data_IF_205195298333
#
_entry.id   IF_205195298333
#
_cell.length_a   1.000
_cell.length_b   1.000
_cell.length_c   1.000
_cell.angle_alpha   90.00
_cell.angle_beta   90.00
_cell.angle_gamma   90.00
#
_symmetry.space_group_name_H-M   'P 1'
#
loop_
_entity.id
_entity.type
_entity.pdbx_description
1 polymer ?
#
# COMPACT_ATOMS: atom_id res chain seq x y z
N UNK A 1 21.67 18.06 -15.81
CA UNK A 1 20.83 16.25 -16.07
C UNK A 1 20.00 16.66 -14.67
N UNK A 2 18.82 16.12 -14.89
CA UNK A 2 17.48 16.26 -13.96
C UNK A 2 17.96 14.74 -12.85
N UNK A 3 17.48 15.74 -11.66
CA UNK A 3 17.27 14.85 -10.23
C UNK A 3 16.61 13.77 -10.79
N UNK A 4 17.11 12.26 -10.91
CA UNK A 4 15.98 11.04 -10.63
C UNK A 4 15.97 10.70 -9.20
N UNK A 5 14.70 11.37 -8.97
CA UNK A 5 13.83 11.32 -7.71
C UNK A 5 13.98 10.05 -7.03
N UNK A 6 14.88 9.87 -6.35
CA UNK A 6 14.91 8.21 -5.27
C UNK A 6 13.41 7.98 -5.56
N UNK A 7 12.63 7.14 -6.01
CA UNK A 7 11.30 6.88 -6.86
C UNK A 7 10.57 6.07 -5.79
N UNK A 8 11.20 5.38 -4.61
CA UNK A 8 10.68 4.80 -3.63
C UNK A 8 12.08 4.70 -1.72
N UNK A 9 11.33 4.72 -1.06
CA UNK A 9 11.65 5.14 0.16
C UNK A 9 11.47 3.69 0.57
N UNK A 10 12.19 3.27 1.99
CA UNK A 10 11.87 2.82 3.58
C UNK A 10 10.18 2.55 3.43
N UNK A 11 9.76 1.38 3.46
CA UNK A 11 8.13 1.63 4.12
C UNK A 11 7.62 1.99 2.53
N UNK A 12 7.42 1.89 2.09
CA UNK A 12 6.72 2.05 0.80
C UNK A 12 6.33 0.81 0.02
N UNK A 13 4.82 1.02 -0.12
CA UNK A 13 4.05 -0.34 -0.56
C UNK A 13 4.89 -0.78 -2.06
N UNK A 14 4.86 -1.68 -2.73
CA UNK A 14 5.36 -1.69 -3.96
C UNK A 14 4.81 -3.25 -4.58
N UNK A 15 4.77 -3.68 -6.34
CA UNK A 15 4.01 -4.48 -6.16
C UNK A 15 5.41 -4.56 -7.42
N UNK A 16 6.21 -5.98 -7.78
CA UNK A 16 7.15 -5.89 -8.55
C UNK A 16 7.60 -7.85 -8.68
N UNK A 17 8.73 -7.81 -9.24
CA UNK A 17 8.97 -8.80 -9.29
C UNK A 17 10.25 -9.26 -8.41
N UNK A 18 10.37 -10.43 -8.02
CA UNK A 18 12.29 -10.83 -7.47
C UNK A 18 13.10 -11.15 -8.25
N UNK A 19 14.09 -11.10 -8.54
CA UNK A 19 15.26 -12.08 -8.97
C UNK A 19 15.05 -13.41 -9.77
N UNK A 20 14.12 -14.33 -8.93
CA UNK A 20 13.92 -15.36 -9.46
C UNK A 20 12.50 -15.12 -10.43
N UNK A 21 11.87 -14.38 -10.63
CA UNK A 21 10.75 -13.83 -11.31
C UNK A 21 9.78 -13.84 -10.83
N UNK A 22 9.34 -14.17 -9.50
CA UNK A 22 8.35 -14.13 -8.82
C UNK A 22 7.51 -13.44 -8.65
N UNK A 23 6.17 -13.33 -8.85
CA UNK A 23 5.27 -11.81 -8.67
C UNK A 23 5.39 -11.78 -7.23
N UNK A 24 5.59 -10.22 -6.61
CA UNK A 24 4.47 -9.94 -5.45
C UNK A 24 4.04 -8.90 -5.19
N UNK A 25 3.74 -8.66 -3.90
CA UNK A 25 2.91 -7.59 -3.12
C UNK A 25 3.78 -7.53 -1.75
N UNK A 26 4.48 -6.21 -1.44
CA UNK A 26 5.14 -5.98 -0.28
C UNK A 26 5.56 -4.39 -0.02
N UNK A 27 6.03 -4.71 1.12
CA UNK A 27 6.54 -3.05 1.64
C UNK A 27 8.52 -3.05 1.44
N UNK A 28 8.90 -2.14 1.03
CA UNK A 28 10.61 -1.92 1.28
C UNK A 28 10.79 -2.10 2.43
N UNK A 29 11.54 -2.73 2.86
CA UNK A 29 12.36 -3.04 4.12
C UNK A 29 13.77 -1.92 4.23
N UNK A 30 14.60 -2.35 3.17
CA UNK A 30 15.67 -1.32 2.78
C UNK A 30 16.35 -0.99 1.59
N UNK A 31 16.71 0.22 1.10
CA UNK A 31 16.61 0.17 -0.01
C UNK A 31 18.56 0.11 -0.70
N UNK A 32 19.37 -0.62 -1.73
CA UNK A 32 20.57 -0.20 -1.99
C UNK A 32 20.67 0.52 -3.23
N UNK A 33 21.16 1.73 -3.20
CA UNK A 33 21.30 2.62 -4.09
C UNK A 33 22.61 2.59 -5.11
N UNK A 34 23.15 1.81 -4.24
CA UNK A 34 24.67 1.40 -5.51
C UNK A 34 24.41 0.37 -6.08
N UNK A 35 23.96 -0.76 -5.80
CA UNK A 35 23.33 -1.91 -6.76
C UNK A 35 22.02 -1.95 -7.22
N UNK A 36 21.18 -0.69 -7.05
CA UNK A 36 20.12 -0.67 -7.43
C UNK A 36 18.62 -1.52 -7.53
N UNK A 37 19.04 -1.99 -6.25
CA UNK A 37 18.25 -3.18 -5.11
C UNK A 37 17.57 -2.90 -4.24
N UNK A 38 16.48 -3.08 -4.49
CA UNK A 38 15.62 -3.01 -2.28
C UNK A 38 15.14 -4.43 -1.53
N UNK A 39 15.64 -4.84 -0.56
CA UNK A 39 14.75 -6.03 0.02
C UNK A 39 13.51 -5.39 0.26
N UNK A 40 11.98 -6.57 -0.39
CA UNK A 40 11.05 -6.48 0.22
C UNK A 40 10.76 -7.54 1.02
N UNK A 41 9.83 -7.07 1.90
CA UNK A 41 9.06 -7.81 3.38
C UNK A 41 7.87 -8.21 1.73
N UNK A 42 8.03 -9.77 1.56
CA UNK A 42 6.81 -10.00 0.86
C UNK A 42 4.86 -10.31 1.66
N UNK A 43 4.27 -9.97 1.04
CA UNK A 43 3.22 -10.01 2.10
C UNK A 43 2.33 -11.23 0.94
N UNK A 44 2.08 -10.65 -0.07
CA UNK A 44 1.88 -12.04 -1.02
C UNK A 44 2.43 -12.19 -2.26
N UNK A 45 2.35 -13.23 -2.74
CA UNK A 45 3.20 -13.41 -4.01
C UNK A 45 2.46 -14.92 -4.80
N UNK A 46 2.90 -15.01 -6.07
CA UNK A 46 2.56 -16.50 -6.67
C UNK A 46 3.20 -17.64 -6.15
N UNK A 47 4.27 -17.42 -5.72
CA UNK A 47 5.48 -18.13 -5.05
C UNK A 47 4.87 -18.24 -3.48
N UNK A 48 4.14 -18.70 -2.64
CA UNK A 48 3.72 -18.94 -1.44
C UNK A 48 5.34 -19.56 -0.35
N UNK A 49 6.39 -19.90 -0.86
CA UNK A 49 7.38 -20.38 0.15
C UNK A 49 8.23 -18.84 0.17
N UNK A 50 7.87 -17.66 -0.35
CA UNK A 50 8.83 -16.52 0.19
C UNK A 50 7.50 -15.34 0.54
N UNK A 51 6.48 -15.74 0.62
CA UNK A 51 5.65 -15.03 1.72
C UNK A 51 6.28 -14.80 2.98
N UNK A 52 5.93 -14.03 3.70
CA UNK A 52 6.35 -13.08 4.88
C UNK A 52 7.97 -13.41 5.26
N UNK A 53 8.85 -13.86 3.72
CA UNK A 53 10.26 -13.56 3.74
C UNK A 53 10.51 -12.25 3.11
N UNK A 54 11.89 -11.98 3.55
CA UNK A 54 12.55 -11.10 2.96
C UNK A 54 13.46 -11.22 0.87
N UNK A 55 12.87 -10.94 0.50
CA UNK A 55 12.75 -10.94 -1.18
C UNK A 55 13.94 -10.10 -1.66
N UNK A 56 14.92 -10.16 -2.53
CA UNK A 56 15.33 -8.99 -3.31
C UNK A 56 15.08 -8.88 -4.56
N UNK A 57 14.56 -7.72 -5.20
CA UNK A 57 14.16 -6.69 -6.70
C UNK A 57 15.30 -5.79 -6.90
N UNK A 58 15.13 -6.11 -8.40
CA UNK A 58 15.95 -4.51 -9.02
C UNK A 58 14.91 -3.05 -8.49
N UNK A 59 14.85 -2.29 -8.82
CA UNK A 59 14.46 -0.87 -8.43
C UNK A 59 13.55 -0.75 -9.86
N UNK A 60 13.89 -1.40 -11.21
CA UNK A 60 13.51 -0.91 -12.32
C UNK A 60 12.47 -1.95 -12.10
N UNK A 61 12.37 -3.42 -11.48
CA UNK A 61 11.23 -4.03 -11.52
C UNK A 61 10.05 -3.74 -10.48
N UNK A 62 10.45 -2.58 -9.74
CA UNK A 62 9.09 -2.08 -8.61
C UNK A 62 8.13 -1.31 -9.39
N UNK A 63 7.25 -1.64 -9.50
CA UNK A 63 5.84 -0.29 -9.02
C UNK A 63 5.26 0.19 -7.78
N UNK A 64 4.84 1.56 -7.72
CA UNK A 64 3.80 1.70 -6.40
C UNK A 64 2.98 0.89 -6.90
N UNK A 65 2.57 0.44 -4.62
CA UNK A 65 1.56 0.09 -4.66
C UNK A 65 0.10 0.83 -4.86
N UNK A 66 -0.63 0.65 -6.48
CA UNK A 66 -1.88 1.27 -6.24
C UNK A 66 -2.70 0.97 -5.51
N UNK A 67 -3.07 1.46 -3.92
CA UNK A 67 -3.89 1.85 -3.44
C UNK A 67 -5.32 2.39 -4.19
N UNK A 68 -6.49 1.40 -3.76
CA UNK A 68 -7.65 1.87 -4.29
C UNK A 68 -8.03 2.53 -2.78
N UNK A 69 -8.02 3.94 -3.68
CA UNK A 69 -8.66 4.96 -3.08
C UNK A 69 -9.53 4.59 -2.21
N UNK A 70 -9.49 4.92 -0.19
CA UNK A 70 -10.25 4.16 0.77
C UNK A 70 -11.47 5.18 0.39
N UNK A 71 -12.02 5.80 -0.87
CA UNK A 71 -13.18 6.80 -1.21
C UNK A 71 -14.78 5.73 -1.67
N UNK A 72 -14.10 4.20 -1.18
CA UNK A 72 -15.15 3.44 -1.29
C UNK A 72 -15.98 2.93 -0.43
N UNK A 73 -17.50 3.48 -0.19
CA UNK A 73 -17.98 3.77 1.10
C UNK A 73 -18.22 2.42 1.18
N UNK A 74 -18.21 1.20 1.31
CA UNK A 74 -17.76 -0.05 1.44
C UNK A 74 -16.44 -0.19 2.54
N UNK A 75 -15.41 0.46 1.78
CA UNK A 75 -14.02 0.71 2.69
C UNK A 75 -14.33 1.72 3.68
N UNK A 76 -14.66 2.25 3.89
CA UNK A 76 -14.79 3.30 4.87
C UNK A 76 -16.21 2.48 6.39
N UNK A 77 -16.89 2.24 5.27
CA UNK A 77 -18.18 1.58 6.83
C UNK A 77 -17.03 0.18 7.48
N UNK A 78 -16.11 -0.52 6.22
CA UNK A 78 -15.07 -1.68 7.30
C UNK A 78 -14.23 -1.06 7.98
N UNK A 79 -13.82 -0.16 7.73
CA UNK A 79 -13.10 1.11 9.22
C UNK A 79 -13.57 1.31 10.34
N UNK A 80 -15.08 1.60 9.85
CA UNK A 80 -15.98 2.06 11.32
C UNK A 80 -15.93 1.56 12.18
N UNK A 81 -16.41 0.01 11.40
CA UNK A 81 -16.28 -1.36 12.33
C UNK A 81 -15.03 -1.51 13.38
N UNK A 82 -14.06 -1.37 12.40
CA UNK A 82 -12.91 -1.78 12.93
C UNK A 82 -12.45 -0.68 14.39
N UNK A 83 -12.46 0.53 13.71
CA UNK A 83 -12.55 1.54 14.74
C UNK A 83 -13.15 1.37 16.21
N UNK A 84 -14.92 1.26 15.91
CA UNK A 84 -16.16 0.69 16.88
C UNK A 84 -15.18 -0.80 17.88
N UNK A 85 -14.34 -1.63 17.45
CA UNK A 85 -13.74 -2.99 17.54
C UNK A 85 -13.02 -2.45 18.97
N UNK A 86 -11.78 -2.03 18.21
CA UNK A 86 -10.93 -1.34 18.74
C UNK A 86 -11.52 -0.30 19.90
N UNK A 87 -12.64 0.33 20.18
CA UNK A 87 -13.08 1.39 21.08
C UNK A 87 -12.09 2.79 20.69
N UNK A 88 -11.91 2.97 19.70
CA UNK A 88 -10.81 4.10 18.75
C UNK A 88 -11.93 5.33 18.22
N UNK A 89 -12.32 6.17 19.78
CA UNK A 89 -13.73 7.47 19.43
C UNK A 89 -13.00 7.98 18.67
N UNK A 90 -11.53 8.43 18.60
CA UNK A 90 -11.29 9.90 17.41
C UNK A 90 -11.35 8.93 16.30
N UNK A 91 -10.59 8.13 15.87
CA UNK A 91 -10.60 7.63 14.57
C UNK A 91 -11.88 7.65 14.39
N UNK A 92 -13.19 6.53 14.73
CA UNK A 92 -14.77 6.73 14.22
C UNK A 92 -15.07 7.73 14.33
N UNK A 93 -15.02 9.17 14.65
CA UNK A 93 -15.14 10.44 14.83
C UNK A 93 -14.62 10.32 13.12
N UNK A 94 -13.81 10.48 12.78
CA UNK A 94 -12.98 10.76 12.04
C UNK A 94 -13.61 10.18 10.11
N UNK A 95 -13.42 8.73 10.02
CA UNK A 95 -14.10 8.20 8.94
C UNK A 95 -15.88 8.45 9.11
N UNK A 96 -16.22 8.33 10.25
CA UNK A 96 -17.48 8.54 9.91
C UNK A 96 -17.88 10.37 9.17
N UNK A 97 -16.74 10.91 9.49
CA UNK A 97 -16.92 12.53 8.96
C UNK A 97 -16.84 12.22 7.38
N UNK A 98 -16.00 11.77 7.23
CA UNK A 98 -15.35 11.14 5.97
C UNK A 98 -16.60 10.79 5.49
N UNK A 99 -17.29 9.68 5.97
CA UNK A 99 -18.46 8.71 4.89
C UNK A 99 -19.72 9.76 4.53
N UNK A 100 -19.69 10.94 5.74
CA UNK A 100 -20.89 11.82 5.30
C UNK A 100 -20.21 12.94 4.56
N UNK A 101 -19.43 13.22 4.26
CA UNK A 101 -19.26 14.40 3.36
C UNK A 101 -19.15 13.76 1.55
N UNK A 102 -18.76 12.29 1.57
CA UNK A 102 -18.84 11.20 0.19
C UNK A 102 -20.59 11.12 -0.18
N UNK A 103 -21.60 10.59 1.16
CA UNK A 103 -22.69 10.78 0.30
C UNK A 103 -23.09 12.05 0.33
N UNK A 104 -22.83 13.20 0.57
CA UNK A 104 -23.31 14.63 0.17
C UNK A 104 -22.58 15.24 -0.86
N UNK A 105 -21.67 14.37 -1.34
CA UNK A 105 -20.77 14.63 -2.93
C UNK A 105 -21.93 13.84 -4.12
N UNK A 106 -22.12 12.86 -3.56
CA UNK A 106 -22.92 11.64 -4.67
C UNK A 106 -24.76 12.77 -4.57
N UNK A 107 -24.90 12.98 -3.66
CA UNK A 107 -26.25 13.93 -3.85
C UNK A 107 -26.63 15.20 -4.64
N UNK A 108 -24.86 15.72 -4.81
CA UNK A 108 -24.85 16.75 -5.69
C UNK A 108 -24.93 16.40 -7.09
N UNK A 109 -24.30 15.28 -7.81
CA UNK A 109 -23.59 15.37 -9.07
C UNK A 109 -24.99 14.47 -10.18
N UNK A 110 -26.51 14.30 -9.05
CA UNK A 110 -27.62 13.92 -9.62
C UNK A 110 -28.39 14.95 -9.85
#
# INVERSE_FOLDING_TARGET
MEALITQFNDGDWVTGKTFNDELFQGYIEAIDHERETAKIRVIQSDNPHIIGKLSLSLLENLRPYETTSLKEEGHLLNLIDLALTTKDKKWFMELTSSLKERKSQVDSDK
#
